data_IF_214493001292
#
_entry.id   IF_214493001292
#
_cell.length_a   1.000
_cell.length_b   1.000
_cell.length_c   1.000
_cell.angle_alpha   90.00
_cell.angle_beta   90.00
_cell.angle_gamma   90.00
#
_symmetry.space_group_name_H-M   'P 1'
#
loop_
_entity.id
_entity.type
_entity.pdbx_description
1 polymer ?
#
# COMPACT_ATOMS: atom_id res chain seq x y z
N UNK A 1 -25.00 14.65 -1.08
CA UNK A 1 -23.44 14.52 -0.78
C UNK A 1 -22.95 13.08 -0.46
N UNK A 2 -22.40 12.14 -0.78
CA UNK A 2 -21.65 10.71 0.07
C UNK A 2 -20.87 11.48 0.34
N UNK A 3 -20.13 11.51 1.64
CA UNK A 3 -19.03 11.70 2.25
C UNK A 3 -17.97 10.68 1.91
N UNK A 4 -17.36 11.07 1.01
CA UNK A 4 -16.13 10.45 1.06
C UNK A 4 -15.43 10.30 1.91
N UNK A 5 -14.53 9.67 2.18
CA UNK A 5 -13.54 9.17 3.17
C UNK A 5 -12.28 9.56 2.27
N UNK A 6 -11.29 9.96 2.66
CA UNK A 6 -9.87 10.21 1.74
C UNK A 6 -8.73 9.46 3.02
N UNK A 7 -8.36 8.42 2.20
CA UNK A 7 -7.61 7.27 2.85
C UNK A 7 -5.83 7.82 2.24
N UNK A 8 -4.97 8.05 3.12
CA UNK A 8 -3.75 8.68 2.71
C UNK A 8 -2.27 8.05 3.41
N UNK A 9 -1.81 7.32 2.47
CA UNK A 9 -0.89 6.49 2.92
C UNK A 9 -0.12 5.18 2.11
N UNK A 10 0.23 4.46 3.04
CA UNK A 10 0.93 2.98 2.31
C UNK A 10 -0.21 1.81 1.53
N UNK A 11 -0.16 1.79 0.05
CA UNK A 11 -0.47 0.76 -0.59
C UNK A 11 0.93 0.01 -1.63
N UNK A 12 0.78 -1.18 -1.09
CA UNK A 12 1.93 -2.00 -1.95
C UNK A 12 1.87 -3.06 -2.14
N UNK A 13 2.67 -4.05 -2.06
CA UNK A 13 2.98 -5.31 -2.41
C UNK A 13 2.97 -6.28 -1.10
N UNK A 14 2.47 -6.92 -1.31
CA UNK A 14 3.01 -8.10 0.46
C UNK A 14 3.10 -9.79 -0.68
N UNK A 15 4.22 -10.05 -0.38
CA UNK A 15 5.17 -11.33 -0.82
C UNK A 15 5.07 -12.68 0.22
N UNK A 16 4.80 -13.32 0.26
CA UNK A 16 4.49 -14.71 1.34
C UNK A 16 5.18 -15.73 0.92
N UNK A 17 6.04 -16.06 0.94
CA UNK A 17 6.72 -17.26 0.63
C UNK A 17 6.95 -18.08 1.67
N UNK A 18 6.36 -19.55 1.77
CA UNK A 18 5.82 -20.17 2.96
C UNK A 18 6.74 -21.63 2.73
N UNK A 19 7.52 -21.99 3.12
CA UNK A 19 8.52 -23.28 3.10
C UNK A 19 7.65 -24.45 3.14
N UNK A 20 7.98 -25.63 2.00
CA UNK A 20 7.52 -27.18 2.58
C UNK A 20 8.26 -27.88 3.75
N UNK A 21 8.85 -27.16 4.68
CA UNK A 21 9.45 -27.87 5.22
C UNK A 21 10.22 -26.98 6.44
N UNK A 22 11.53 -27.35 7.38
CA UNK A 22 12.30 -26.99 8.22
C UNK A 22 13.45 -26.00 7.36
N UNK A 23 13.80 -24.57 7.50
CA UNK A 23 14.55 -24.37 7.17
C UNK A 23 15.62 -24.32 7.17
N UNK A 24 16.44 -24.56 5.65
CA UNK A 24 18.19 -24.88 5.34
C UNK A 24 18.78 -23.36 5.24
N UNK A 25 19.51 -22.92 6.26
CA UNK A 25 20.30 -21.85 5.66
C UNK A 25 21.31 -21.78 4.55
N UNK A 26 21.61 -20.78 3.70
CA UNK A 26 22.21 -21.22 2.64
C UNK A 26 21.89 -22.16 1.40
N UNK A 27 20.98 -22.48 1.33
CA UNK A 27 20.61 -24.03 0.65
C UNK A 27 18.99 -23.10 -0.15
N UNK A 28 19.14 -24.04 -1.10
CA UNK A 28 17.37 -23.73 -1.53
C UNK A 28 16.03 -24.29 -1.22
N UNK A 29 15.06 -23.70 -0.30
CA UNK A 29 14.29 -24.48 0.35
C UNK A 29 12.96 -24.44 -0.49
N UNK A 30 12.41 -25.77 -0.94
CA UNK A 30 10.90 -25.50 -1.79
C UNK A 30 9.88 -24.85 -0.60
N UNK A 31 9.00 -24.33 -1.52
CA UNK A 31 7.97 -23.79 -1.05
C UNK A 31 7.06 -22.91 -1.87
N UNK A 32 5.71 -22.48 -1.45
CA UNK A 32 4.94 -21.46 -2.28
C UNK A 32 4.80 -20.12 -1.97
N UNK A 33 4.69 -19.45 -3.30
CA UNK A 33 4.89 -18.30 -3.38
C UNK A 33 2.95 -17.78 -3.63
N UNK A 34 3.01 -16.16 -2.23
CA UNK A 34 1.88 -16.15 -2.81
C UNK A 34 1.99 -14.33 -2.62
N UNK A 35 1.50 -13.92 -3.68
CA UNK A 35 1.36 -12.19 -4.23
C UNK A 35 0.43 -11.76 -3.57
N UNK A 36 -0.17 -10.55 -3.06
CA UNK A 36 -1.10 -9.85 -2.97
C UNK A 36 -1.11 -8.05 -2.54
N UNK A 37 -2.17 -7.39 -3.01
CA UNK A 37 -2.28 -5.72 -2.73
C UNK A 37 -2.15 -5.98 -1.37
N UNK A 38 -1.47 -4.79 -0.76
CA UNK A 38 -1.57 -4.90 1.09
C UNK A 38 -1.20 -3.37 0.96
N UNK A 39 -0.50 -3.20 2.48
CA UNK A 39 -0.32 -1.85 3.06
C UNK A 39 -1.46 -1.14 4.26
N UNK A 40 -1.23 -0.16 5.00
CA UNK A 40 -2.25 -0.08 6.12
C UNK A 40 -3.07 0.57 5.87
N UNK A 41 -2.77 1.83 4.68
CA UNK A 41 -3.98 2.89 3.90
C UNK A 41 -4.67 1.94 2.87
N UNK A 42 -4.13 1.02 1.99
CA UNK A 42 -4.61 -0.07 1.39
C UNK A 42 -5.69 -1.23 1.90
N UNK A 43 -5.67 -1.60 3.29
CA UNK A 43 -6.46 -1.74 3.85
C UNK A 43 -7.52 -1.79 4.49
N UNK A 44 -7.07 -0.64 4.91
CA UNK A 44 -8.26 0.50 5.98
C UNK A 44 -9.21 0.76 4.77
N UNK A 45 -9.01 1.23 3.54
CA UNK A 45 -9.32 1.54 2.14
C UNK A 45 -10.79 0.66 2.17
N UNK A 46 -9.55 -0.47 1.87
CA UNK A 46 -10.64 -2.02 1.52
C UNK A 46 -12.02 -2.29 2.76
N UNK A 47 -11.62 -2.09 3.47
CA UNK A 47 -12.43 -2.46 4.45
C UNK A 47 -13.49 -1.64 5.02
N UNK A 48 -13.06 -0.23 4.67
CA UNK A 48 -14.60 1.53 4.34
C UNK A 48 -15.36 1.33 3.09
N UNK A 49 -14.85 0.31 2.31
CA UNK A 49 -15.33 0.25 1.03
C UNK A 49 -16.22 -0.89 1.54
N UNK A 50 -16.29 -1.69 1.91
CA UNK A 50 -16.65 -3.35 1.91
C UNK A 50 -18.13 -2.66 2.87
N UNK A 51 -17.88 -1.69 3.85
CA UNK A 51 -18.77 -1.26 5.00
C UNK A 51 -20.01 0.03 4.24
N UNK A 52 -19.46 -0.12 3.13
CA UNK A 52 -20.25 0.99 2.33
C UNK A 52 -19.77 2.05 2.16
N UNK A 53 -19.07 2.67 2.22
CA UNK A 53 -18.28 4.50 2.47
C UNK A 53 -18.08 4.50 0.86
N UNK A 54 -18.32 5.43 0.34
CA UNK A 54 -17.39 6.22 -1.03
C UNK A 54 -15.84 6.53 -0.31
N UNK A 55 -15.14 6.14 -0.83
CA UNK A 55 -13.31 5.96 -0.42
C UNK A 55 -12.65 6.47 -1.63
N UNK A 56 -11.55 7.46 -1.36
CA UNK A 56 -10.51 8.19 -1.89
C UNK A 56 -9.34 7.27 -1.48
N UNK A 57 -8.42 6.70 -2.11
CA UNK A 57 -7.22 6.50 -2.03
C UNK A 57 -6.01 7.30 -2.70
N UNK A 58 -5.05 7.89 -1.65
CA UNK A 58 -4.22 8.27 -2.13
C UNK A 58 -2.91 7.64 -1.76
N UNK A 59 -2.08 6.90 -2.26
CA UNK A 59 -0.83 6.33 -2.37
C UNK A 59 0.55 6.71 -2.59
N UNK A 60 1.74 6.74 -2.17
CA UNK A 60 2.88 6.90 -3.81
C UNK A 60 2.92 5.34 -4.04
N UNK A 61 3.05 5.21 -5.47
CA UNK A 61 3.56 4.21 -6.26
C UNK A 61 4.08 4.28 -7.21
N UNK A 62 5.10 3.27 -7.93
CA UNK A 62 6.18 3.15 -8.63
C UNK A 62 4.97 3.20 -10.46
N UNK A 63 5.92 3.35 -11.25
CA UNK A 63 4.63 3.11 -12.65
C UNK A 63 5.67 1.72 -13.04
N UNK A 64 4.83 0.59 -12.46
CA UNK A 64 5.31 -0.61 -12.67
C UNK A 64 4.09 -1.77 -12.40
N UNK A 65 4.05 -3.03 -12.78
CA UNK A 65 3.28 -3.87 -12.80
C UNK A 65 2.69 -4.14 -11.11
N UNK A 66 3.29 -3.86 -10.33
CA UNK A 66 3.02 -3.93 -8.58
C UNK A 66 2.51 -2.67 -8.78
N UNK A 67 2.29 -1.58 -8.60
CA UNK A 67 1.49 0.08 -8.54
C UNK A 67 0.28 -0.30 -9.33
N UNK A 68 0.00 -1.28 -11.20
CA UNK A 68 -0.77 -1.45 -11.59
C UNK A 68 -2.09 -2.53 -10.96
N UNK A 69 -1.41 -3.29 -10.22
CA UNK A 69 -1.75 -4.57 -9.58
C UNK A 69 -2.80 -4.15 -7.89
N UNK A 70 -1.93 -2.71 -7.51
CA UNK A 70 -2.77 -2.11 -6.29
C UNK A 70 -3.70 -1.70 -7.01
N UNK A 71 -3.51 -0.94 -8.10
CA UNK A 71 -4.82 -0.35 -9.04
C UNK A 71 -5.93 -0.80 -9.13
N UNK A 72 -5.46 -1.94 -10.34
CA UNK A 72 -6.53 -3.10 -10.08
C UNK A 72 -7.32 -3.67 -9.09
N UNK A 73 -6.79 -3.76 -7.73
CA UNK A 73 -7.58 -4.36 -6.45
C UNK A 73 -8.27 -3.31 -5.90
N UNK A 74 -7.89 -2.24 -5.99
CA UNK A 74 -8.14 -0.91 -5.57
C UNK A 74 -10.04 -0.74 -6.17
N UNK A 75 -10.11 -0.33 -7.60
CA UNK A 75 -11.27 -0.42 -8.58
C UNK A 75 -12.12 -1.82 -8.26
N UNK A 76 -11.40 -3.24 -8.45
CA UNK A 76 -12.25 -3.91 -7.79
C UNK A 76 -13.40 -3.67 -6.87
N UNK A 77 -13.24 -3.09 -5.82
CA UNK A 77 -13.61 -2.74 -4.85
C UNK A 77 -14.44 -0.76 -4.74
N UNK A 78 -14.61 -0.34 -5.84
CA UNK A 78 -14.89 0.93 -6.34
C UNK A 78 -14.38 1.73 -5.70
N UNK A 79 -13.22 1.65 -4.97
CA UNK A 79 -12.11 2.61 -4.79
C UNK A 79 -11.86 3.45 -5.32
N UNK A 80 -11.86 4.89 -5.58
CA UNK A 80 -11.76 5.80 -6.27
C UNK A 80 -9.95 5.79 -5.59
N UNK A 81 -9.22 5.27 -6.82
CA UNK A 81 -8.02 5.00 -6.86
C UNK A 81 -6.87 6.71 -7.47
N UNK A 82 -6.45 7.27 -6.49
CA UNK A 82 -5.11 8.44 -7.12
C UNK A 82 -3.94 8.73 -6.68
N UNK A 83 -3.41 7.30 -7.02
CA UNK A 83 -2.06 7.14 -7.05
C UNK A 83 -1.16 8.55 -7.10
N UNK A 84 -0.03 8.60 -6.51
CA UNK A 84 0.62 9.32 -6.63
C UNK A 84 2.19 8.53 -7.17
N UNK A 85 2.50 8.78 -8.88
CA UNK A 85 3.22 7.49 -9.47
C UNK A 85 4.59 8.23 -9.65
N UNK A 86 5.59 7.48 -9.26
CA UNK A 86 7.13 8.09 -9.58
C UNK A 86 7.74 6.94 -10.60
N UNK A 87 7.89 7.55 -11.99
CA UNK A 87 8.07 6.43 -13.02
C UNK A 87 9.44 5.95 -12.97
N UNK A 88 10.50 6.38 -11.93
CA UNK A 88 11.94 5.91 -11.86
C UNK A 88 11.87 5.29 -10.84
N UNK A 89 10.96 4.54 -9.82
CA UNK A 89 10.79 3.96 -8.66
C UNK A 89 9.79 2.65 -8.71
N UNK A 90 10.57 1.71 -8.17
CA UNK A 90 9.27 0.42 -7.86
C UNK A 90 8.25 0.87 -6.72
N UNK A 91 7.11 0.38 -7.12
CA UNK A 91 6.19 0.32 -5.64
C UNK A 91 7.11 -0.88 -4.74
N UNK A 92 6.72 0.27 -3.61
CA UNK A 92 6.82 -0.53 -2.15
C UNK A 92 6.41 -2.02 -2.37
N UNK A 93 7.60 -2.52 -1.56
CA UNK A 93 6.99 -3.99 -1.00
C UNK A 93 7.44 -4.63 -0.09
N UNK A 94 6.45 -5.45 0.51
CA UNK A 94 6.87 -6.14 1.88
C UNK A 94 7.40 -7.80 1.38
N UNK A 95 8.25 -8.26 1.73
CA UNK A 95 8.21 -9.72 1.08
C UNK A 95 8.94 -10.68 2.64
N UNK A 96 8.00 -11.74 3.15
CA UNK A 96 8.70 -12.96 4.38
C UNK A 96 8.44 -14.39 3.53
N UNK A 97 9.63 -14.85 4.10
CA UNK A 97 9.63 -15.65 4.35
C UNK A 97 9.34 -16.63 5.41
N UNK A 98 8.33 -17.05 5.58
CA UNK A 98 7.79 -18.44 6.81
C UNK A 98 7.80 -19.82 6.66
N UNK A 99 8.47 -20.56 7.69
CA UNK A 99 8.51 -21.83 7.76
C UNK A 99 7.03 -22.50 7.47
N UNK A 100 7.12 -23.80 7.56
CA UNK A 100 5.50 -24.21 7.01
C UNK A 100 4.61 -24.77 8.42
N UNK A 101 4.96 -24.09 10.01
CA UNK A 101 4.30 -23.61 10.66
C UNK A 101 3.97 -21.94 10.78
N UNK A 102 4.05 -21.53 10.24
CA UNK A 102 3.96 -19.74 9.92
C UNK A 102 4.87 -19.31 10.52
N UNK A 103 5.84 -19.55 10.87
CA UNK A 103 7.27 -18.77 11.66
C UNK A 103 7.55 -17.76 10.45
N UNK A 104 8.36 -16.40 11.19
CA UNK A 104 8.88 -15.65 10.45
C UNK A 104 10.18 -16.22 10.57
N UNK A 105 10.79 -16.68 9.04
CA UNK A 105 12.19 -16.96 8.84
C UNK A 105 13.13 -15.50 8.62
N UNK A 106 12.71 -14.88 7.67
CA UNK A 106 13.25 -13.51 7.38
C UNK A 106 11.85 -12.18 7.09
N UNK A 107 12.25 -11.24 6.84
CA UNK A 107 11.73 -10.15 5.65
C UNK A 107 12.76 -9.09 5.43
N UNK A 108 12.13 -8.77 4.29
CA UNK A 108 12.92 -7.83 3.76
C UNK A 108 11.24 -6.63 3.60
N UNK A 109 11.51 -5.69 3.43
CA UNK A 109 10.62 -4.13 3.44
C UNK A 109 11.14 -3.31 2.64
N UNK A 110 10.80 -3.17 1.07
CA UNK A 110 11.58 -1.89 0.77
C UNK A 110 10.50 -1.16 0.59
N UNK A 111 10.32 0.16 1.35
CA UNK A 111 9.61 1.05 1.82
C UNK A 111 10.18 2.58 1.76
N UNK A 112 11.03 2.31 1.02
CA UNK A 112 11.90 3.71 0.65
C UNK A 112 11.13 4.83 0.01
N UNK A 113 10.18 4.17 -0.80
CA UNK A 113 9.14 5.39 -1.62
C UNK A 113 8.56 6.36 -1.04
N UNK A 114 8.10 6.14 0.14
CA UNK A 114 6.91 6.27 1.00
C UNK A 114 7.93 7.54 1.81
N UNK A 115 9.12 7.84 1.53
CA UNK A 115 9.51 9.28 2.19
C UNK A 115 9.59 9.58 1.26
N UNK A 116 9.53 9.66 -0.29
CA UNK A 116 9.03 11.03 -1.15
C UNK A 116 7.89 11.29 -1.06
N UNK A 117 7.26 11.00 -0.50
CA UNK A 117 5.60 11.55 -0.05
C UNK A 117 5.90 12.66 0.70
N UNK A 118 6.82 13.81 0.44
CA UNK A 118 6.57 14.98 1.47
C UNK A 118 5.37 15.88 0.94
N UNK A 119 5.24 16.78 2.19
CA UNK A 119 4.42 17.64 2.64
C UNK A 119 4.03 18.92 1.11
N UNK A 120 5.01 19.04 0.40
CA UNK A 120 5.17 19.31 -1.23
C UNK A 120 3.67 18.81 -2.01
N UNK A 121 4.16 17.03 -1.95
CA UNK A 121 2.93 16.46 -2.57
C UNK A 121 1.54 16.51 -2.20
N UNK A 122 1.17 17.19 -1.55
CA UNK A 122 -0.38 17.01 -0.77
C UNK A 122 -0.88 18.54 -1.21
N UNK A 123 0.12 19.35 -1.58
CA UNK A 123 -0.30 20.75 -2.24
C UNK A 123 -0.04 20.56 -3.89
N UNK A 124 0.02 19.59 -4.16
CA UNK A 124 -0.06 19.65 -5.87
C UNK A 124 -1.85 19.95 -6.07
N UNK A 125 -2.23 20.02 -7.22
CA UNK A 125 -3.44 20.66 -7.45
C UNK A 125 -4.69 19.49 -7.40
N UNK A 126 -3.91 18.49 -7.54
CA UNK A 126 -4.70 17.23 -7.63
C UNK A 126 -5.40 16.50 -6.21
N UNK A 127 -4.24 16.02 -5.45
CA UNK A 127 -4.20 16.28 -3.98
C UNK A 127 -5.20 17.07 -3.54
N UNK A 128 -4.64 18.79 -3.21
CA UNK A 128 -5.60 19.70 -3.16
C UNK A 128 -6.91 19.89 -3.30
N UNK A 129 -7.89 19.10 -4.33
CA UNK A 129 -8.96 19.18 -4.76
C UNK A 129 -9.78 18.05 -4.04
N UNK A 130 -8.88 16.63 -3.96
CA UNK A 130 -9.37 15.54 -3.13
C UNK A 130 -9.25 16.09 -1.43
N UNK A 131 -8.82 16.83 -0.94
CA UNK A 131 -9.16 17.42 0.50
C UNK A 131 -9.60 17.96 0.38
N UNK A 132 -9.91 19.37 -0.46
CA UNK A 132 -11.12 19.94 -0.07
C UNK A 132 -12.77 19.46 -0.38
N UNK A 133 -12.92 18.13 -0.94
CA UNK A 133 -13.96 18.02 -0.85
C UNK A 133 -14.06 16.62 0.09
N UNK A 134 -13.43 16.50 1.30
CA UNK A 134 -13.25 15.32 2.03
C UNK A 134 -13.65 15.74 3.32
N UNK A 135 -14.72 15.13 4.07
CA UNK A 135 -14.61 15.74 5.43
C UNK A 135 -14.21 14.86 6.87
N UNK A 136 -13.70 13.42 6.16
CA UNK A 136 -12.67 12.55 7.39
C UNK A 136 -11.28 12.21 6.50
N UNK A 137 -10.19 12.37 7.06
CA UNK A 137 -9.26 12.11 6.41
C UNK A 137 -8.80 10.53 7.54
N UNK A 138 -8.03 9.95 7.31
CA UNK A 138 -7.13 8.78 7.40
C UNK A 138 -6.02 8.41 6.56
N UNK A 139 -4.94 8.81 8.02
CA UNK A 139 -3.89 9.05 7.67
C UNK A 139 -2.81 7.72 8.11
N UNK A 140 -2.53 7.17 7.41
CA UNK A 140 -1.04 5.95 7.08
C UNK A 140 0.12 6.36 8.29
N UNK A 141 0.50 5.66 9.41
CA UNK A 141 1.55 6.18 9.86
C UNK A 141 3.11 5.53 9.52
N UNK A 142 2.82 5.35 8.22
CA UNK A 142 4.08 5.09 6.94
C UNK A 142 4.32 6.30 6.34
N UNK A 143 3.50 7.31 6.48
CA UNK A 143 4.17 8.32 5.43
C UNK A 143 4.81 8.95 6.57
N UNK A 144 5.97 9.94 6.20
CA UNK A 144 6.70 10.89 6.73
C UNK A 144 6.43 11.68 7.98
N UNK A 145 6.41 12.10 9.07
CA UNK A 145 5.79 13.28 9.67
C UNK A 145 5.61 14.39 9.48
N UNK A 146 6.19 14.88 8.85
CA UNK A 146 6.14 16.34 8.40
C UNK A 146 5.05 16.16 7.01
N UNK A 147 4.82 15.01 6.42
CA UNK A 147 3.28 15.12 5.21
C UNK A 147 1.97 15.04 6.11
N UNK A 148 2.45 13.93 7.20
CA UNK A 148 1.13 13.75 8.24
C UNK A 148 0.64 15.39 8.57
N UNK A 149 1.67 16.29 9.24
CA UNK A 149 1.82 17.53 9.72
C UNK A 149 0.89 18.41 9.12
N UNK A 150 1.24 18.44 7.52
CA UNK A 150 1.43 19.61 6.59
C UNK A 150 -0.24 19.64 6.07
#
# INVERSE_FOLDING_TARGET
>A
MQNSILVLGGAHIDRRGRLDGPTRMGASNPGRWLEEPGGGAFNAACNLARLGHSVRLISPRGGDAAGEQVSAAAERLGIDDCPVVFLDRATPSYTAILEDDGNLVIALADMALYDLFSARRLRARTTRESLADTRTILCDANLPAETISA
#
